data_IF_898078899201
#
_entry.id   IF_898078899201
#
_cell.length_a   1.000
_cell.length_b   1.000
_cell.length_c   1.000
_cell.angle_alpha   90.00
_cell.angle_beta   90.00
_cell.angle_gamma   90.00
#
_symmetry.space_group_name_H-M   'P 1'
#
loop_
_entity.id
_entity.type
_entity.pdbx_description
1 polymer ?
#
# COMPACT_ATOMS: atom_id res chain seq x y z
N UNK A 1 -21.55 13.15 12.56
CA UNK A 1 -22.38 13.50 13.90
C UNK A 1 -23.33 12.29 14.12
N UNK A 2 -22.95 11.91 15.56
CA UNK A 2 -23.93 10.57 15.56
C UNK A 2 -25.36 10.95 16.07
N UNK A 3 -26.54 10.75 15.43
CA UNK A 3 -28.12 11.11 15.83
C UNK A 3 -28.23 10.69 16.79
N UNK A 4 -28.52 11.25 18.05
CA UNK A 4 -29.64 11.19 19.63
C UNK A 4 -29.73 9.79 19.98
N UNK A 5 -30.79 9.72 19.21
CA UNK A 5 -31.52 8.24 19.05
C UNK A 5 -30.95 7.29 18.73
N UNK A 6 -29.35 7.07 17.93
CA UNK A 6 -28.74 5.78 18.14
C UNK A 6 -28.08 6.04 19.06
N UNK A 7 -27.45 6.61 20.14
CA UNK A 7 -26.75 6.50 21.05
C UNK A 7 -27.61 5.75 22.31
N UNK A 8 -29.01 6.14 22.46
CA UNK A 8 -30.14 5.81 23.40
C UNK A 8 -30.34 3.82 23.33
N UNK A 9 -29.97 3.82 22.05
CA UNK A 9 -30.25 2.43 21.78
C UNK A 9 -28.90 1.18 21.50
N UNK A 10 -27.64 1.83 21.37
CA UNK A 10 -27.26 1.01 20.75
C UNK A 10 -25.73 0.67 22.60
N UNK A 11 -25.48 -0.06 23.26
CA UNK A 11 -24.32 -0.18 23.94
C UNK A 11 -22.77 0.88 24.01
N UNK A 12 -22.56 1.71 24.25
CA UNK A 12 -20.82 2.53 24.18
C UNK A 12 -20.04 2.13 23.45
N UNK A 13 -20.01 0.81 23.28
CA UNK A 13 -19.07 -0.20 22.22
C UNK A 13 -19.24 0.03 21.23
N UNK A 14 -20.31 0.05 20.77
CA UNK A 14 -21.30 0.21 19.39
C UNK A 14 -21.10 1.35 18.41
N UNK A 15 -21.43 2.38 19.76
CA UNK A 15 -21.44 3.54 19.04
C UNK A 15 -19.52 3.85 18.95
N UNK A 16 -18.73 3.25 19.49
CA UNK A 16 -16.97 3.58 19.69
C UNK A 16 -17.07 2.94 18.02
N UNK A 17 -17.35 1.64 18.14
CA UNK A 17 -17.69 0.80 16.97
C UNK A 17 -18.20 1.67 15.36
N UNK A 18 -19.19 2.28 15.72
CA UNK A 18 -19.56 3.03 14.61
C UNK A 18 -19.02 4.11 14.13
N UNK A 19 -18.58 4.83 14.73
CA UNK A 19 -17.76 5.77 15.16
C UNK A 19 -16.28 6.02 14.06
N UNK A 20 -15.96 4.91 15.27
CA UNK A 20 -14.43 4.13 14.50
C UNK A 20 -14.82 3.59 12.98
N UNK A 21 -15.51 2.96 12.41
CA UNK A 21 -15.99 2.75 11.20
C UNK A 21 -16.05 3.58 9.86
N UNK A 22 -17.25 4.70 10.76
CA UNK A 22 -17.37 6.02 10.08
C UNK A 22 -16.41 7.10 9.73
N UNK A 23 -15.65 7.33 10.59
CA UNK A 23 -14.27 7.74 10.22
C UNK A 23 -13.15 7.49 9.91
N UNK A 24 -12.96 6.09 10.40
CA UNK A 24 -12.31 5.38 9.13
C UNK A 24 -12.29 5.30 7.67
N UNK A 25 -13.85 5.51 6.98
CA UNK A 25 -14.45 5.42 5.60
C UNK A 25 -14.06 6.99 4.95
N UNK A 26 -14.28 7.73 6.13
CA UNK A 26 -14.57 9.38 5.96
C UNK A 26 -13.64 10.07 5.71
N UNK A 27 -12.94 9.78 6.50
CA UNK A 27 -11.29 10.94 6.78
C UNK A 27 -9.91 10.13 7.00
N UNK A 28 -9.96 8.70 6.86
CA UNK A 28 -8.91 8.06 7.37
C UNK A 28 -8.32 7.04 5.91
N UNK A 29 -8.14 7.38 5.15
CA UNK A 29 -7.67 6.68 4.06
C UNK A 29 -6.38 5.52 4.06
N UNK A 30 -7.24 4.42 3.66
CA UNK A 30 -6.29 3.35 4.14
C UNK A 30 -5.21 3.56 2.95
N UNK A 31 -3.68 2.64 2.97
CA UNK A 31 -2.72 2.46 2.90
C UNK A 31 -2.54 2.98 1.23
N UNK A 32 -3.69 2.55 0.64
CA UNK A 32 -3.50 2.41 -1.13
C UNK A 32 -4.54 3.57 -1.49
N UNK A 33 -5.88 4.23 -1.08
CA UNK A 33 -6.31 5.48 -1.27
C UNK A 33 -4.76 6.63 -1.29
N UNK A 34 -4.69 6.34 0.12
CA UNK A 34 -3.57 7.53 0.28
C UNK A 34 -2.50 7.67 -0.34
N UNK A 35 -1.73 6.38 -1.06
CA UNK A 35 -0.60 6.45 -1.91
C UNK A 35 -1.61 7.17 -3.84
N UNK A 36 -2.61 6.49 -3.73
CA UNK A 36 -3.36 7.04 -4.98
C UNK A 36 -3.55 8.11 -5.15
N UNK A 37 -4.05 9.24 -4.27
CA UNK A 37 -3.87 10.57 -3.91
C UNK A 37 -2.41 11.35 -4.11
N UNK A 38 -1.86 10.70 -3.35
CA UNK A 38 -0.31 10.75 -3.12
C UNK A 38 0.12 10.96 -4.65
N UNK A 39 -0.15 10.18 -5.65
CA UNK A 39 0.32 10.00 -6.89
C UNK A 39 -0.17 11.01 -7.67
N UNK A 40 -1.58 10.55 -7.55
CA UNK A 40 -2.17 11.80 -8.64
C UNK A 40 -1.79 13.15 -8.48
N UNK A 41 -1.46 13.75 -7.39
CA UNK A 41 -1.16 14.92 -6.69
C UNK A 41 0.43 15.48 -7.03
N UNK A 42 1.33 14.45 -6.43
CA UNK A 42 3.05 14.46 -7.12
C UNK A 42 2.74 14.09 -8.72
N UNK A 43 1.96 13.81 -9.81
CA UNK A 43 1.94 14.13 -11.08
C UNK A 43 1.64 15.11 -11.50
N UNK A 44 0.78 15.92 -10.28
CA UNK A 44 0.08 17.09 -11.42
C UNK A 44 0.78 18.65 -10.48
N UNK A 45 1.25 18.44 -9.26
CA UNK A 45 2.12 19.56 -9.07
C UNK A 45 4.08 19.37 -9.31
N UNK A 46 4.30 17.83 -9.08
CA UNK A 46 5.90 17.75 -9.53
C UNK A 46 6.33 17.82 -10.75
N UNK A 47 6.62 18.63 -11.44
CA UNK A 47 7.24 18.75 -13.18
C UNK A 47 8.30 18.02 -13.46
N UNK A 48 9.36 17.28 -12.12
CA UNK A 48 9.99 16.14 -12.27
C UNK A 48 10.13 15.39 -12.40
N UNK A 49 8.56 15.08 -11.79
CA UNK A 49 8.07 13.68 -11.64
C UNK A 49 8.83 12.80 -10.17
N UNK A 50 9.60 12.93 -9.95
CA UNK A 50 10.68 12.88 -8.72
C UNK A 50 9.89 12.44 -7.64
N UNK A 51 8.26 13.25 -6.89
CA UNK A 51 7.70 12.56 -6.09
C UNK A 51 6.98 11.63 -6.71
N UNK A 52 6.29 11.40 -7.43
CA UNK A 52 5.48 10.39 -8.48
C UNK A 52 6.27 9.36 -7.86
N UNK A 53 7.96 9.29 -8.53
CA UNK A 53 8.94 7.77 -8.23
C UNK A 53 8.65 7.79 -7.12
N UNK A 54 9.23 8.71 -5.89
CA UNK A 54 9.45 8.20 -4.69
C UNK A 54 8.33 7.36 -4.24
N UNK A 55 7.13 7.83 -4.27
CA UNK A 55 5.77 7.08 -4.05
C UNK A 55 5.38 6.01 -4.74
N UNK A 56 6.06 5.44 -6.39
CA UNK A 56 5.55 4.51 -6.87
C UNK A 56 5.46 3.16 -6.26
N UNK A 57 6.91 3.18 -5.57
CA UNK A 57 6.93 1.47 -4.53
C UNK A 57 5.87 1.04 -3.66
N UNK A 58 5.53 1.89 -3.57
CA UNK A 58 4.05 2.08 -2.28
C UNK A 58 3.04 1.62 -3.61
N UNK A 59 2.54 2.20 -4.11
CA UNK A 59 1.95 1.90 -4.86
C UNK A 59 1.84 0.72 -5.85
N UNK A 60 3.07 0.30 -6.32
CA UNK A 60 3.04 -1.49 -6.79
C UNK A 60 2.90 -2.33 -5.81
N UNK A 61 3.06 -2.40 -4.49
CA UNK A 61 3.62 -3.19 -3.04
C UNK A 61 1.78 -3.02 -2.93
N UNK A 62 0.78 -1.99 -2.75
CA UNK A 62 -0.37 -1.96 -2.26
C UNK A 62 -1.30 -2.45 -3.39
N UNK A 63 -1.06 -2.33 -4.50
CA UNK A 63 -1.66 -3.08 -5.65
C UNK A 63 -1.50 -4.38 -5.92
N UNK A 64 0.00 -5.12 -6.06
CA UNK A 64 0.08 -6.41 -6.33
C UNK A 64 -0.19 -7.57 -5.23
N UNK A 65 -0.25 -6.91 -3.52
CA UNK A 65 -0.52 -7.73 -2.30
C UNK A 65 -2.20 -7.57 -2.47
N UNK A 66 -3.00 -6.84 -2.72
CA UNK A 66 -4.31 -6.49 -2.56
C UNK A 66 -5.17 -7.09 -3.87
N UNK A 67 -4.82 -7.12 -5.18
CA UNK A 67 -5.36 -7.70 -6.23
C UNK A 67 -5.61 -9.02 -6.29
N UNK A 68 -4.29 -10.26 -6.20
CA UNK A 68 -4.73 -11.05 -5.54
C UNK A 68 -5.98 -11.39 -4.45
N UNK A 69 -5.72 -10.50 -3.01
CA UNK A 69 -6.62 -10.66 -2.21
C UNK A 69 -8.20 -10.91 -2.69
N UNK A 70 -8.58 -9.82 -3.30
CA UNK A 70 -9.79 -9.21 -4.31
C UNK A 70 -10.42 -10.85 -5.17
N UNK A 71 -9.43 -11.04 -5.44
CA UNK A 71 -9.82 -12.61 -6.08
C UNK A 71 -10.09 -13.94 -5.73
N UNK A 72 -9.33 -13.55 -4.28
CA UNK A 72 -9.74 -15.04 -2.95
C UNK A 72 -10.83 -14.86 -2.10
N UNK A 73 -11.78 -13.28 -1.82
CA UNK A 73 -12.77 -13.31 -0.83
C UNK A 73 -13.68 -13.38 -1.69
N UNK A 74 -13.60 -13.18 -2.88
CA UNK A 74 -15.20 -13.02 -4.21
C UNK A 74 -15.47 -14.31 -4.42
N UNK A 75 -16.54 -15.65 -4.09
CA UNK A 75 -16.72 -16.75 -4.75
C UNK A 75 -16.82 -16.75 -6.17
N UNK A 76 -16.54 -17.78 -6.77
CA UNK A 76 -16.59 -18.27 -8.50
C UNK A 76 -15.97 -17.01 -9.22
N UNK A 77 -14.48 -16.09 -8.51
CA UNK A 77 -14.27 -15.57 -10.01
C UNK A 77 -13.23 -16.46 -10.34
N UNK A 78 -12.59 -16.65 -11.48
CA UNK A 78 -11.82 -17.02 -12.17
C UNK A 78 -11.07 -16.56 -12.81
N UNK A 79 -9.53 -16.39 -13.20
CA UNK A 79 -8.81 -15.51 -13.53
C UNK A 79 -8.92 -15.36 -15.31
N UNK A 80 -9.92 -14.34 -15.59
CA UNK A 80 -9.93 -14.34 -17.26
C UNK A 80 -9.61 -12.68 -17.40
N UNK A 81 -8.99 -12.19 -18.69
CA UNK A 81 -9.11 -10.97 -18.85
C UNK A 81 -9.78 -9.86 -18.73
N UNK A 82 -11.34 -10.14 -18.36
CA UNK A 82 -12.18 -9.38 -18.27
C UNK A 82 -11.70 -9.32 -16.52
N UNK A 83 -11.50 -9.68 -15.45
CA UNK A 83 -11.09 -9.66 -14.18
C UNK A 83 -9.62 -8.96 -14.08
N UNK A 84 -8.87 -9.02 -14.97
CA UNK A 84 -7.58 -8.08 -15.23
C UNK A 84 -7.68 -6.90 -15.33
N UNK A 85 -8.51 -6.35 -16.19
CA UNK A 85 -8.64 -4.80 -16.35
C UNK A 85 -10.20 -4.44 -16.06
N UNK A 86 -11.72 -4.87 -15.57
CA UNK A 86 -12.49 -4.51 -15.28
C UNK A 86 -12.49 -4.57 -13.27
N UNK A 87 -11.61 -5.99 -13.43
CA UNK A 87 -12.23 -7.00 -11.67
C UNK A 87 -13.61 -7.28 -11.44
N UNK A 88 -14.27 -7.41 -10.82
CA UNK A 88 -15.38 -8.44 -10.88
C UNK A 88 -16.85 -7.41 -10.34
N UNK A 89 -17.70 -8.02 -9.88
CA UNK A 89 -19.03 -7.61 -9.51
C UNK A 89 -19.25 -6.71 -8.49
N UNK A 90 -18.68 -7.18 -7.30
CA UNK A 90 -18.97 -6.40 -6.24
C UNK A 90 -18.08 -5.65 -5.92
N UNK A 91 -16.57 -5.35 -6.00
CA UNK A 91 -15.38 -4.93 -5.41
C UNK A 91 -14.89 -4.21 -6.85
N UNK A 92 -15.39 -3.60 -7.32
CA UNK A 92 -15.19 -2.96 -9.29
C UNK A 92 -13.87 -1.75 -8.81
N UNK A 93 -14.93 -1.09 -7.87
CA UNK A 93 -14.14 0.60 -7.53
C UNK A 93 -13.10 0.26 -6.85
N UNK A 94 -13.12 -1.24 -5.40
CA UNK A 94 -11.63 -1.05 -4.44
C UNK A 94 -10.84 -1.62 -5.63
N UNK A 95 -11.05 -2.54 -7.09
CA UNK A 95 -10.17 -3.00 -7.54
C UNK A 95 -9.25 -2.47 -8.75
N UNK A 96 -10.22 -1.47 -8.93
CA UNK A 96 -9.84 -0.24 -9.91
C UNK A 96 -8.87 0.79 -9.58
N UNK A 97 -9.01 0.68 -8.13
CA UNK A 97 -7.96 1.62 -7.90
C UNK A 97 -6.63 1.08 -7.09
N UNK A 98 -6.94 -0.13 -7.05
CA UNK A 98 -5.26 -1.27 -6.89
C UNK A 98 -4.83 -1.29 -7.92
N UNK A 99 -5.38 -1.68 -9.39
CA UNK A 99 -5.29 -1.79 -11.41
C UNK A 99 -4.54 -0.44 -11.69
N UNK A 100 -5.01 0.69 -11.01
CA UNK A 100 -4.74 2.02 -11.24
C UNK A 100 -3.32 2.46 -10.59
N UNK A 101 -3.20 1.83 -8.94
CA UNK A 101 -1.70 2.03 -8.62
C UNK A 101 -0.90 0.92 -9.13
N UNK A 102 -1.15 -0.32 -9.41
CA UNK A 102 0.05 -0.98 -9.95
C UNK A 102 0.47 -0.17 -11.07
N UNK A 103 -0.65 0.44 -12.26
CA UNK A 103 -0.12 0.50 -13.36
C UNK A 103 0.37 2.12 -13.66
N UNK A 104 -0.25 2.89 -12.97
CA UNK A 104 0.52 4.37 -13.18
C UNK A 104 1.44 4.33 -12.27
N UNK A 105 1.86 3.61 -11.12
CA UNK A 105 2.89 3.68 -10.13
C UNK A 105 4.11 2.99 -11.12
N UNK A 106 3.85 1.92 -11.76
CA UNK A 106 4.78 1.31 -12.61
C UNK A 106 4.99 2.08 -13.53
N UNK A 107 4.81 3.08 -14.05
CA UNK A 107 4.42 3.57 -15.37
C UNK A 107 5.82 5.09 -14.36
N UNK A 108 5.52 5.65 -13.49
CA UNK A 108 6.26 6.59 -12.35
C UNK A 108 7.27 6.07 -12.37
N UNK A 109 7.46 4.79 -11.78
CA UNK A 109 8.62 4.08 -11.58
C UNK A 109 9.72 4.06 -12.74
N UNK A 110 9.34 2.92 -13.63
CA UNK A 110 10.11 2.75 -14.79
C UNK A 110 10.33 4.01 -15.38
N UNK A 111 9.60 5.58 -15.97
CA UNK A 111 9.76 6.48 -16.57
C UNK A 111 10.58 7.17 -15.69
N UNK A 112 11.28 7.61 -14.56
CA UNK A 112 12.26 8.13 -13.86
C UNK A 112 13.37 7.82 -14.11
N UNK A 113 14.38 8.47 -14.36
CA UNK A 113 15.86 8.74 -15.20
C UNK A 113 17.01 9.14 -13.95
N UNK A 114 16.82 10.22 -13.44
CA UNK A 114 17.74 10.74 -12.72
C UNK A 114 17.47 10.23 -11.11
N UNK A 115 18.30 9.46 -11.22
CA UNK A 115 17.92 8.75 -9.65
C UNK A 115 19.48 9.21 -8.83
N UNK A 116 19.20 9.55 -7.73
CA UNK A 116 20.23 9.70 -6.77
C UNK A 116 19.86 9.33 -5.57
N UNK A 117 20.49 8.19 -5.13
CA UNK A 117 20.61 6.98 -4.51
C UNK A 117 20.07 7.48 -3.08
N UNK A 118 21.26 7.88 -2.62
CA UNK A 118 21.65 8.56 -1.18
C UNK A 118 20.36 9.32 -1.07
N UNK A 119 19.75 10.33 -1.89
CA UNK A 119 18.58 11.36 -1.62
C UNK A 119 16.97 11.16 -1.70
N UNK A 120 17.12 10.05 -2.83
CA UNK A 120 16.08 9.57 -2.86
C UNK A 120 15.35 7.84 -1.78
N UNK A 121 16.31 7.45 -1.83
CA UNK A 121 16.16 6.53 -0.71
C UNK A 121 16.06 7.10 0.98
N UNK A 122 16.76 8.16 1.41
CA UNK A 122 16.45 8.85 2.10
C UNK A 122 15.07 9.50 2.51
N UNK A 123 14.36 9.83 1.15
CA UNK A 123 13.05 10.31 1.01
C UNK A 123 11.69 8.97 1.28
N UNK A 124 12.25 7.66 0.62
CA UNK A 124 11.58 6.44 0.88
C UNK A 124 11.42 6.21 2.15
N UNK A 125 12.38 6.48 3.19
CA UNK A 125 12.70 6.14 4.74
C UNK A 125 11.80 7.14 5.29
N UNK A 126 11.85 8.58 4.90
CA UNK A 126 10.51 9.71 5.53
C UNK A 126 9.40 9.59 5.10
N UNK A 127 8.87 9.31 3.75
CA UNK A 127 8.07 8.73 3.43
C UNK A 127 7.45 7.74 3.91
N UNK A 128 8.27 6.83 4.55
CA UNK A 128 7.74 5.18 5.02
C UNK A 128 7.28 5.53 6.75
N UNK A 129 8.25 6.62 7.30
CA UNK A 129 8.22 7.08 8.72
C UNK A 129 6.75 7.41 8.94
N UNK A 130 6.42 8.57 7.66
CA UNK A 130 5.19 9.88 8.04
C UNK A 130 3.92 8.69 7.87
N UNK A 131 3.97 7.58 7.01
CA UNK A 131 3.03 6.46 6.89
C UNK A 131 2.53 6.03 8.39
N UNK A 132 3.93 5.26 8.69
CA UNK A 132 4.09 4.67 10.23
C UNK A 132 3.41 5.53 10.68
N UNK A 133 4.19 6.81 11.55
CA UNK A 133 3.32 7.72 12.19
C UNK A 133 2.35 7.92 12.21
N UNK A 134 1.65 8.67 11.48
CA UNK A 134 0.07 8.82 10.50
C UNK A 134 -1.13 7.09 10.75
N UNK A 135 -0.51 5.75 10.70
CA UNK A 135 -0.87 5.21 11.45
C UNK A 135 -1.02 5.02 13.03
N UNK A 136 -0.32 5.09 13.34
CA UNK A 136 0.45 4.65 15.04
C UNK A 136 -0.30 5.74 15.39
N UNK A 137 -0.21 7.44 15.30
CA UNK A 137 -1.02 8.12 15.36
C UNK A 137 -3.09 8.21 15.22
N UNK A 138 -3.63 7.11 14.10
CA UNK A 138 -4.92 7.19 14.27
C UNK A 138 -5.15 5.93 15.41
N UNK A 139 -4.08 5.10 15.05
CA UNK A 139 -4.85 3.65 16.27
C UNK A 139 -4.41 4.07 17.47
N UNK A 140 -3.56 4.82 17.97
CA UNK A 140 -3.51 5.28 19.61
C UNK A 140 -4.09 6.40 19.81
N UNK A 141 -4.18 7.49 18.98
CA UNK A 141 -4.73 9.18 19.64
C UNK A 141 -6.29 9.13 19.04
N UNK A 142 -6.72 8.51 18.06
CA UNK A 142 -8.16 8.51 17.64
C UNK A 142 -8.70 7.28 18.07
N UNK A 143 -8.54 6.45 19.07
CA UNK A 143 -8.99 4.99 18.67
C UNK A 143 -9.45 4.47 17.75
N UNK A 144 -9.22 4.76 15.89
CA UNK A 144 -8.77 4.16 14.97
C UNK A 144 -8.80 3.12 14.78
N UNK A 145 -9.03 1.70 14.96
CA UNK A 145 -8.35 0.47 14.72
C UNK A 145 -8.70 0.14 13.46
N UNK A 146 -10.05 0.34 12.85
CA UNK A 146 -10.70 -0.19 11.78
C UNK A 146 -9.95 0.42 10.74
N UNK A 147 -9.30 -0.23 9.70
CA UNK A 147 -8.91 0.23 8.22
C UNK A 147 -7.89 0.81 8.29
N UNK A 148 -6.63 1.75 9.76
CA UNK A 148 -5.70 1.98 9.58
C UNK A 148 -4.55 1.72 8.95
N UNK A 149 -4.57 0.61 9.16
CA UNK A 149 -3.28 -0.27 8.94
C UNK A 149 -3.85 -1.67 7.63
N UNK A 150 -4.74 -2.08 7.35
CA UNK A 150 -5.37 -3.22 6.61
C UNK A 150 -5.07 -4.50 7.51
N UNK A 151 -5.10 -4.08 9.23
CA UNK A 151 -5.07 -5.65 9.35
C UNK A 151 -5.85 -4.93 10.71
N UNK A 152 -7.34 -5.84 10.87
CA UNK A 152 -8.06 -6.17 12.36
C UNK A 152 -7.62 -7.14 13.10
N UNK A 153 -7.76 -7.13 14.05
CA UNK A 153 -7.51 -8.63 15.08
C UNK A 153 -8.74 -9.29 14.69
N UNK A 154 -9.56 -8.65 14.11
CA UNK A 154 -10.89 -10.02 13.47
C UNK A 154 -10.47 -10.35 12.18
N UNK A 155 -9.35 -9.70 11.48
CA UNK A 155 -9.61 -10.29 10.01
C UNK A 155 -8.17 -11.36 10.70
N UNK A 156 -7.22 -11.46 11.73
CA UNK A 156 -6.41 -12.42 11.85
C UNK A 156 -7.20 -13.68 12.36
N UNK A 157 -8.29 -13.48 12.99
CA UNK A 157 -9.02 -14.61 13.62
C UNK A 157 -10.17 -15.16 12.45
N UNK A 158 -10.69 -14.15 11.91
CA UNK A 158 -11.95 -14.46 11.22
C UNK A 158 -12.21 -13.97 9.57
N UNK A 159 -10.81 -13.45 9.76
CA UNK A 159 -11.30 -12.38 8.05
C UNK A 159 -9.37 -12.24 7.14
N UNK A 160 -9.16 -11.54 6.00
CA UNK A 160 -8.23 -11.64 5.19
C UNK A 160 -7.13 -11.98 5.79
N UNK A 161 -6.62 -12.43 6.88
CA UNK A 161 -5.44 -12.96 7.31
C UNK A 161 -5.42 -13.99 7.66
N UNK A 162 -7.09 -14.90 7.86
CA UNK A 162 -7.12 -16.42 8.10
C UNK A 162 -6.25 -17.08 7.55
N UNK A 163 -5.72 -17.03 6.16
CA UNK A 163 -4.50 -17.79 5.23
C UNK A 163 -3.33 -17.71 5.56
N UNK A 164 -2.90 -16.80 6.41
CA UNK A 164 -1.71 -16.58 6.87
C UNK A 164 -1.44 -17.28 7.85
N UNK A 165 -2.67 -17.44 8.91
CA UNK A 165 -2.43 -18.07 10.16
C UNK A 165 -3.06 -19.87 9.66
N UNK A 166 -3.33 -19.91 9.26
CA UNK A 166 -3.20 -21.46 8.62
C UNK A 166 -2.09 -22.13 7.86
N UNK A 167 -1.08 -21.40 6.98
CA UNK A 167 0.05 -21.39 6.74
C UNK A 167 0.96 -21.13 7.88
N UNK A 168 0.84 -20.70 9.20
CA UNK A 168 1.63 -20.56 10.16
C UNK A 168 0.86 -21.84 11.22
N UNK A 169 0.50 -22.99 10.73
CA UNK A 169 -0.51 -24.16 11.13
C UNK A 169 -0.87 -23.77 12.29
N UNK A 170 -1.91 -22.58 12.89
CA UNK A 170 -2.55 -22.05 13.49
C UNK A 170 -1.81 -22.31 14.87
N UNK A 171 -0.44 -22.30 15.19
CA UNK A 171 0.26 -23.24 16.70
C UNK A 171 0.44 -21.41 17.17
N UNK A 172 1.29 -20.90 15.99
CA UNK A 172 1.20 -19.30 16.82
C UNK A 172 0.34 -17.99 16.74
N UNK A 173 0.42 -18.21 18.10
CA UNK A 173 -0.37 -16.82 18.62
C UNK A 173 0.33 -15.53 18.51
N UNK A 174 0.68 -14.96 17.41
CA UNK A 174 1.90 -14.32 17.21
C UNK A 174 1.13 -12.52 17.86
N UNK A 175 1.69 -12.21 19.18
CA UNK A 175 0.51 -10.75 19.13
C UNK A 175 0.21 -10.00 18.24
N UNK A 176 -0.50 -9.28 18.58
CA UNK A 176 -0.50 -8.42 17.17
C UNK A 176 0.42 -7.34 16.77
N UNK A 177 1.04 -6.69 17.70
CA UNK A 177 1.87 -5.89 17.42
C UNK A 177 3.30 -6.86 16.63
N UNK A 178 3.11 -7.80 16.76
CA UNK A 178 4.39 -8.57 16.31
C UNK A 178 3.86 -8.70 14.73
N UNK A 179 3.06 -9.09 14.92
CA UNK A 179 2.12 -9.82 13.29
C UNK A 179 2.30 -7.72 12.62
N UNK A 180 1.76 -6.94 12.96
CA UNK A 180 1.68 -5.56 12.71
C UNK A 180 3.26 -5.40 12.31
N UNK A 181 4.24 -5.61 13.15
CA UNK A 181 5.64 -4.99 13.16
C UNK A 181 6.41 -5.71 11.87
N UNK A 182 5.43 -7.43 11.75
CA UNK A 182 5.99 -7.96 10.46
C UNK A 182 5.94 -7.70 9.31
N UNK A 183 4.74 -7.35 8.90
CA UNK A 183 3.67 -7.14 8.40
C UNK A 183 4.66 -5.40 6.98
N UNK A 184 5.06 -4.18 8.35
CA UNK A 184 5.28 -3.58 8.06
C UNK A 184 7.03 -3.77 7.71
N UNK A 185 7.42 -4.49 8.75
CA UNK A 185 8.61 -4.78 7.57
C UNK A 185 9.15 -5.53 6.53
N UNK A 186 8.10 -6.90 6.37
CA UNK A 186 8.05 -6.68 4.75
C UNK A 186 8.17 -6.53 3.76
N UNK A 187 6.98 -5.09 4.13
CA UNK A 187 6.80 -4.06 2.92
C UNK A 187 7.66 -3.40 3.11
N UNK A 188 8.46 -2.81 3.60
CA UNK A 188 9.58 -1.91 4.06
C UNK A 188 10.34 -2.49 3.18
N UNK A 189 10.76 -3.81 3.33
CA UNK A 189 12.01 -4.50 2.55
C UNK A 189 11.39 -5.02 0.98
N UNK A 190 10.45 -4.95 1.05
CA UNK A 190 9.77 -4.83 -0.64
C UNK A 190 10.07 -3.33 -1.25
N UNK A 191 9.68 -2.05 -0.40
CA UNK A 191 10.14 -1.26 -1.43
C UNK A 191 11.30 -0.54 -1.61
N UNK A 192 12.37 -0.63 -0.41
CA UNK A 192 13.12 -0.61 -0.32
C UNK A 192 14.40 -1.40 -1.02
N UNK A 193 13.97 -2.91 -1.44
CA UNK A 193 14.21 -3.94 -2.44
C UNK A 193 13.98 -3.27 -3.74
N UNK A 194 13.00 -3.24 -3.93
CA UNK A 194 12.13 -2.53 -5.23
C UNK A 194 13.21 -1.31 -5.73
N UNK A 195 13.11 -0.13 -5.08
CA UNK A 195 13.81 0.93 -5.51
C UNK A 195 15.22 0.97 -5.64
N UNK A 196 16.13 -0.38 -4.77
CA UNK A 196 17.50 -0.10 -4.49
C UNK A 196 17.24 -1.44 -5.72
N UNK A 197 17.50 -1.97 -6.50
CA UNK A 197 16.90 -2.81 -7.67
C UNK A 197 17.20 -1.89 -8.64
N UNK A 198 16.03 -1.19 -8.77
CA UNK A 198 15.92 -0.08 -10.08
C UNK A 198 16.90 0.62 -9.94
N UNK A 199 17.77 1.06 -9.14
CA UNK A 199 18.70 2.15 -8.98
C UNK A 199 19.91 0.78 -10.07
N UNK A 200 19.96 0.02 -9.21
CA UNK A 200 21.24 -1.10 -10.47
C UNK A 200 21.15 -1.22 -11.63
N UNK A 201 19.81 -1.55 -11.91
CA UNK A 201 19.07 -1.55 -13.65
C UNK A 201 19.65 -0.04 -14.17
N UNK A 202 19.49 1.04 -13.57
CA UNK A 202 19.57 2.17 -14.50
C UNK A 202 21.13 2.30 -14.32
N UNK A 203 21.98 2.28 -13.28
CA UNK A 203 22.95 2.54 -13.18
C UNK A 203 23.96 1.89 -14.23
N UNK A 204 23.72 0.40 -14.19
CA UNK A 204 24.33 -0.46 -14.90
C UNK A 204 24.32 -0.31 -16.73
N UNK A 205 23.00 0.38 -17.10
CA UNK A 205 22.46 0.53 -18.27
C UNK A 205 23.37 1.99 -18.63
N UNK A 206 23.24 2.30 -17.81
CA UNK A 206 24.60 3.90 -17.88
C UNK A 206 26.12 3.44 -18.63
N UNK A 207 26.46 2.78 -17.58
CA UNK A 207 27.86 2.03 -17.58
C UNK A 207 28.30 1.48 -18.84
N UNK A 208 26.89 0.83 -19.07
CA UNK A 208 26.86 -0.26 -20.16
C UNK A 208 27.04 0.51 -21.77
N UNK A 209 26.68 1.95 -21.54
CA UNK A 209 26.27 2.38 -23.20
C UNK A 209 27.44 3.62 -23.26
N UNK A 210 28.29 3.71 -21.62
CA UNK A 210 29.53 4.30 -22.16
C UNK A 210 30.65 3.74 -22.47
N UNK A 211 31.00 2.48 -22.11
CA UNK A 211 31.92 1.39 -22.82
C UNK A 211 32.51 1.24 -24.34
N UNK A 212 31.42 1.31 -25.11
CA UNK A 212 31.56 1.39 -26.44
C UNK A 212 32.02 2.77 -27.04
N UNK A 213 31.80 3.61 -26.06
CA UNK A 213 32.23 4.90 -26.98
C UNK A 213 33.53 5.30 -26.39
N UNK A 214 34.28 4.55 -25.33
CA UNK A 214 35.93 4.94 -24.98
C UNK A 214 36.62 3.54 -26.18
N UNK A 215 36.21 2.78 -26.48
CA UNK A 215 36.97 2.04 -27.76
C UNK A 215 36.97 2.10 -28.77
N UNK A 216 35.59 3.16 -29.20
CA UNK A 216 36.09 4.09 -30.20
C UNK A 216 37.15 5.12 -30.58
N UNK A 217 37.48 5.91 -29.43
CA UNK A 217 38.02 6.99 -28.99
C UNK A 217 39.37 6.47 -28.49
N UNK A 218 39.99 5.37 -28.31
CA UNK A 218 41.47 4.92 -27.95
C UNK A 218 42.00 3.99 -29.04
#
# INVERSE_FOLDING_TARGET
MIPEWFKDKYPEDTITMFRSYTLSKSLFMDLCPFFSIALCVSMILDKTKRWAFLVSPFCILGGLIVMPLIATIEKDQYFTPKWVFVGTNENRLYFLMHWFLIVFGSLAFVNFKNIVYKKDLLAIHIIALIFFAYVIFNAYVLNIDQNVTGVKIKDWYEGDYKGVRKLLNGKWHLPLWLTITLTYMTAYGFVVGLFSARYYFVKNKILAKEQPLKLQYS
#
